data_IF_231030855695
#
_entry.id   IF_231030855695
#
_cell.length_a   1.000
_cell.length_b   1.000
_cell.length_c   1.000
_cell.angle_alpha   90.00
_cell.angle_beta   90.00
_cell.angle_gamma   90.00
#
_symmetry.space_group_name_H-M   'P 1'
#
loop_
_entity.id
_entity.type
_entity.pdbx_description
1 polymer ?
#
# COMPACT_ATOMS: atom_id res chain seq x y z
N UNK A 1 15.62 8.45 13.39
CA UNK A 1 16.12 8.90 12.38
C UNK A 1 14.85 8.02 10.80
N UNK A 2 14.21 8.67 10.75
CA UNK A 2 13.09 8.48 9.41
C UNK A 2 14.19 7.32 8.63
N UNK A 3 13.73 6.66 7.85
CA UNK A 3 14.52 5.61 6.75
C UNK A 3 13.74 6.44 5.63
N UNK A 4 14.52 6.14 4.50
CA UNK A 4 14.28 6.71 3.04
C UNK A 4 12.71 6.23 2.57
N UNK A 5 12.61 5.31 3.06
CA UNK A 5 10.85 4.40 3.24
C UNK A 5 10.05 5.34 3.51
N UNK A 6 10.03 5.71 4.27
CA UNK A 6 8.95 6.46 5.03
C UNK A 6 8.84 7.77 4.89
N UNK A 7 10.13 8.40 4.27
CA UNK A 7 10.10 9.69 3.07
C UNK A 7 9.36 9.69 1.85
N UNK A 8 9.81 8.73 0.92
CA UNK A 8 9.26 8.09 -0.20
C UNK A 8 7.42 8.29 -0.15
N UNK A 9 6.78 7.14 0.96
CA UNK A 9 5.94 6.76 1.11
C UNK A 9 5.07 8.10 1.23
N UNK A 10 5.74 9.11 2.78
CA UNK A 10 5.44 10.52 2.88
C UNK A 10 5.08 11.32 1.69
N UNK A 11 5.69 11.69 1.01
CA UNK A 11 5.88 12.34 -0.58
C UNK A 11 5.17 11.97 -1.46
N UNK A 12 5.03 10.92 -1.52
CA UNK A 12 3.76 10.43 -2.71
C UNK A 12 2.94 10.78 -2.16
N UNK A 13 2.29 10.31 -1.24
CA UNK A 13 0.50 10.57 -0.61
C UNK A 13 0.48 12.01 -0.58
N UNK A 14 1.17 12.47 -0.04
CA UNK A 14 1.19 13.96 -0.31
C UNK A 14 1.21 14.73 -1.82
N UNK A 15 1.83 14.41 -2.19
CA UNK A 15 1.74 14.89 -3.28
C UNK A 15 0.87 14.49 -4.50
N UNK A 16 0.23 13.12 -4.93
CA UNK A 16 -1.32 13.22 -4.97
C UNK A 16 -2.63 13.59 -4.31
N UNK A 17 -2.38 14.20 -3.41
CA UNK A 17 -3.01 14.24 -2.34
C UNK A 17 -4.06 13.15 -1.64
N UNK A 18 -3.50 11.75 -1.45
CA UNK A 18 -3.90 10.86 -0.75
C UNK A 18 -4.23 11.10 0.61
N UNK A 19 -4.92 10.11 1.16
CA UNK A 19 -5.37 10.07 2.58
C UNK A 19 -3.83 9.27 3.68
N UNK A 20 -3.68 7.91 2.94
CA UNK A 20 -2.79 7.33 3.46
C UNK A 20 -2.29 6.24 2.17
N UNK A 21 -0.90 5.87 2.88
CA UNK A 21 0.07 5.19 1.96
C UNK A 21 1.01 3.85 2.69
N UNK A 22 0.99 3.15 2.50
CA UNK A 22 1.77 1.58 2.88
C UNK A 22 2.70 1.18 1.99
N UNK A 23 3.55 0.77 1.88
CA UNK A 23 5.40 0.24 1.37
C UNK A 23 5.18 -1.25 1.71
N UNK A 24 5.26 -1.96 0.90
CA UNK A 24 5.54 -3.59 1.25
C UNK A 24 6.49 -3.81 0.32
N UNK A 25 7.74 -4.52 0.87
CA UNK A 25 8.79 -4.85 -0.05
C UNK A 25 9.04 -6.34 0.24
N UNK A 26 9.17 -7.08 -0.87
CA UNK A 26 9.50 -8.69 -1.35
C UNK A 26 10.55 -8.94 -0.58
N UNK A 27 10.65 -9.82 0.06
CA UNK A 27 12.05 -10.74 1.26
C UNK A 27 11.98 -11.66 0.17
N UNK A 28 13.38 -11.76 -0.89
CA UNK A 28 13.34 -12.90 -1.89
C UNK A 28 14.26 -13.76 -1.53
N UNK A 29 15.13 -13.56 -0.26
CA UNK A 29 16.45 -13.74 0.37
C UNK A 29 16.63 -15.50 0.85
N UNK A 30 15.17 -16.43 0.23
CA UNK A 30 15.41 -17.93 0.48
C UNK A 30 14.72 -18.57 -0.32
N UNK A 31 14.56 -20.23 -0.80
CA UNK A 31 13.90 -20.65 -1.26
C UNK A 31 12.53 -21.04 -0.88
N UNK A 32 12.30 -19.96 -0.63
CA UNK A 32 10.58 -19.91 0.73
C UNK A 32 9.76 -19.12 -0.16
N UNK A 33 8.67 -19.63 -0.50
CA UNK A 33 7.18 -18.82 -0.97
C UNK A 33 7.46 -17.46 -0.92
N UNK A 34 7.53 -16.68 -2.04
CA UNK A 34 8.14 -14.71 -2.09
C UNK A 34 6.94 -14.51 -0.84
N UNK A 35 7.00 -13.78 -0.16
CA UNK A 35 6.48 -12.99 0.57
C UNK A 35 6.86 -11.24 0.85
N UNK A 36 5.87 -10.56 1.24
CA UNK A 36 5.58 -9.35 1.26
C UNK A 36 6.15 -8.68 2.72
N UNK A 37 6.35 -7.79 2.96
CA UNK A 37 7.02 -7.09 4.29
C UNK A 37 6.35 -5.52 4.19
N UNK A 38 5.13 -5.15 5.05
CA UNK A 38 5.24 -3.81 5.12
C UNK A 38 6.66 -3.39 6.09
N UNK A 39 7.43 -2.48 5.29
CA UNK A 39 8.28 -1.54 5.45
C UNK A 39 8.21 -0.15 5.70
N UNK A 40 6.78 0.48 5.68
CA UNK A 40 6.46 1.78 5.77
C UNK A 40 5.42 2.37 6.02
N UNK A 41 4.70 2.94 6.40
CA UNK A 41 3.34 3.24 6.35
C UNK A 41 3.19 4.57 6.64
N UNK A 42 2.54 5.34 6.09
CA UNK A 42 1.85 6.99 6.29
C UNK A 42 0.62 6.90 6.64
N UNK A 43 0.29 7.63 7.94
CA UNK A 43 -1.20 8.09 8.43
C UNK A 43 -1.76 6.68 8.31
N UNK A 44 -1.34 5.53 8.47
CA UNK A 44 -1.90 4.21 8.51
C UNK A 44 -2.36 3.60 9.71
N UNK A 45 -3.30 3.11 10.23
CA UNK A 45 -3.77 2.71 11.70
C UNK A 45 -2.75 2.19 12.55
N UNK A 46 -2.23 2.91 13.52
CA UNK A 46 -1.06 2.35 14.46
C UNK A 46 -1.68 1.20 15.41
N UNK A 47 -2.40 0.99 15.53
CA UNK A 47 -2.71 -0.48 16.22
C UNK A 47 -2.38 -2.04 15.12
N UNK A 48 -2.18 -1.60 14.07
CA UNK A 48 -2.16 -2.61 12.60
C UNK A 48 -0.28 -3.25 12.87
N UNK A 49 0.14 -2.20 13.40
CA UNK A 49 1.93 -2.52 13.40
C UNK A 49 3.04 -3.48 13.57
N UNK A 50 1.84 -4.91 14.16
CA UNK A 50 2.51 -6.28 14.10
C UNK A 50 2.71 -6.40 13.04
N UNK A 51 4.01 -6.43 12.30
CA UNK A 51 5.06 -7.19 11.07
C UNK A 51 3.85 -7.92 10.40
N UNK A 52 3.10 -6.93 9.37
CA UNK A 52 2.67 -7.37 8.65
C UNK A 52 3.21 -8.41 7.23
N UNK A 53 3.16 -9.52 7.30
CA UNK A 53 3.65 -10.34 6.19
C UNK A 53 2.30 -10.62 5.24
N UNK A 54 2.31 -10.53 3.95
CA UNK A 54 1.44 -11.64 2.95
C UNK A 54 2.51 -12.27 2.02
N UNK A 55 2.00 -13.34 1.87
CA UNK A 55 2.47 -14.04 0.54
C UNK A 55 2.12 -13.84 -0.71
N UNK A 56 2.58 -13.71 -1.86
CA UNK A 56 1.97 -13.71 -3.36
C UNK A 56 1.17 -14.28 -2.99
N UNK A 57 0.12 -13.90 -3.85
CA UNK A 57 -1.18 -14.31 -4.13
C UNK A 57 -2.56 -14.02 -2.74
N UNK A 58 -1.88 -13.51 -1.53
CA UNK A 58 -2.57 -13.22 -0.60
C UNK A 58 -3.24 -12.10 -0.12
N UNK A 59 -4.24 -11.95 0.06
CA UNK A 59 -5.06 -10.61 -0.01
C UNK A 59 -5.21 -9.45 -1.32
N UNK A 60 -5.08 -8.45 -0.81
CA UNK A 60 -4.66 -7.50 -2.62
C UNK A 60 -3.59 -7.15 -2.61
N UNK A 61 -2.70 -7.00 -1.74
CA UNK A 61 -1.45 -7.27 -1.61
C UNK A 61 -0.71 -7.87 -2.63
N UNK A 62 -0.96 -9.23 -1.90
CA UNK A 62 -0.22 -10.15 -2.27
C UNK A 62 -0.65 -10.72 -3.85
N UNK A 63 -1.94 -10.37 -4.13
CA UNK A 63 -2.76 -10.67 -5.90
C UNK A 63 -1.69 -9.45 -6.38
N UNK A 64 -2.01 -8.57 -5.93
CA UNK A 64 -1.40 -7.28 -6.76
C UNK A 64 0.06 -7.84 -7.56
N UNK A 65 0.90 -8.03 -6.51
CA UNK A 65 2.48 -8.54 -6.67
C UNK A 65 2.48 -10.30 -7.57
N UNK A 66 1.29 -11.40 -7.18
CA UNK A 66 1.24 -12.11 -7.98
C UNK A 66 1.06 -12.15 -9.62
N UNK A 67 0.06 -10.74 -9.55
CA UNK A 67 -0.64 -11.19 -11.14
C UNK A 67 0.53 -9.62 -11.70
N UNK A 68 1.82 -9.51 -11.10
CA UNK A 68 2.58 -8.00 -11.58
C UNK A 68 1.32 -6.11 -12.31
N UNK A 69 -0.32 -6.66 -11.86
CA UNK A 69 -0.62 -5.95 -12.42
C UNK A 69 -1.34 -5.15 -11.13
N UNK A 70 -1.73 -3.58 -11.48
CA UNK A 70 -2.18 -2.53 -10.14
C UNK A 70 -3.26 -2.61 -10.36
N UNK A 71 -3.91 -2.40 -9.16
CA UNK A 71 -5.56 -2.93 -8.35
C UNK A 71 -5.95 -1.49 -8.22
N UNK A 72 -7.08 -1.17 -8.94
CA UNK A 72 -7.98 -0.21 -8.44
C UNK A 72 -8.66 -0.35 -8.20
N UNK A 73 -10.05 -0.03 -6.70
CA UNK A 73 -11.00 -0.02 -6.37
C UNK A 73 -11.19 1.01 -5.77
N UNK A 74 -12.75 1.17 -6.22
CA UNK A 74 -13.85 2.59 -5.79
C UNK A 74 -14.71 1.94 -5.39
N UNK A 75 -15.34 0.69 -5.16
CA UNK A 75 -16.14 -0.09 -4.30
C UNK A 75 -15.54 -0.79 -3.29
N UNK A 76 -15.28 0.11 -2.12
CA UNK A 76 -14.27 -1.01 -0.73
C UNK A 76 -15.33 -1.18 0.02
N UNK A 77 -15.60 -3.20 0.59
CA UNK A 77 -16.33 -3.00 1.73
C UNK A 77 -16.15 -2.28 2.52
N UNK A 78 -17.21 -2.19 3.32
CA UNK A 78 -16.93 -1.19 4.75
C UNK A 78 -15.74 -1.53 6.17
N UNK A 79 -15.69 -3.21 5.57
CA UNK A 79 -14.49 -3.42 6.88
C UNK A 79 -12.84 -3.75 6.18
N UNK A 80 -12.73 -3.53 5.23
CA UNK A 80 -11.36 -3.96 4.76
C UNK A 80 -10.54 -2.88 5.13
N UNK A 81 -10.76 -1.74 4.86
CA UNK A 81 -9.70 -0.57 5.75
C UNK A 81 -10.52 0.43 6.11
N UNK A 82 -10.02 1.09 7.38
CA UNK A 82 -10.46 2.95 7.44
C UNK A 82 -9.84 3.60 7.65
N UNK A 83 -9.77 4.63 7.26
CA UNK A 83 -9.17 6.10 7.16
C UNK A 83 -9.54 6.37 9.18
N UNK A 84 -8.57 6.30 9.61
CA UNK A 84 -8.71 6.86 10.98
C UNK A 84 -8.19 8.48 11.56
N UNK A 85 -9.32 9.31 12.17
CA UNK A 85 -8.47 10.79 12.06
C UNK A 85 -8.93 11.11 14.11
N UNK A 86 -8.89 11.80 14.95
CA UNK A 86 -8.77 11.96 16.08
C UNK A 86 -10.37 12.45 16.06
N UNK A 87 -11.26 12.56 15.36
CA UNK A 87 -13.02 12.90 15.11
C UNK A 87 -13.76 11.58 14.85
N UNK A 88 -12.80 10.72 14.63
CA UNK A 88 -13.78 9.18 14.02
C UNK A 88 -13.04 8.46 12.91
N UNK A 89 -13.64 7.44 12.23
CA UNK A 89 -13.08 7.08 11.14
C UNK A 89 -14.13 6.82 9.92
N UNK A 90 -13.54 6.97 8.73
CA UNK A 90 -14.06 6.98 7.63
C UNK A 90 -13.67 5.94 6.52
N UNK A 91 -15.10 5.41 5.54
CA UNK A 91 -13.95 4.54 4.73
C UNK A 91 -13.75 5.20 3.87
N UNK A 92 -12.57 4.75 2.71
CA UNK A 92 -12.32 5.57 1.60
C UNK A 92 -12.93 5.86 0.42
N UNK A 93 -12.73 6.75 -0.22
CA UNK A 93 -13.57 6.61 -1.43
C UNK A 93 -12.36 5.65 -2.78
N UNK A 94 -11.22 5.86 -2.76
CA UNK A 94 -11.00 4.62 -3.49
C UNK A 94 -9.21 3.85 -2.52
N UNK A 95 -8.85 2.76 -2.96
CA UNK A 95 -7.52 1.93 -2.29
C UNK A 95 -6.60 1.60 -3.97
N UNK A 96 -5.67 1.91 -3.67
CA UNK A 96 -4.71 1.85 -5.19
C UNK A 96 -3.33 0.77 -4.67
N UNK A 97 -3.26 -0.35 -5.43
CA UNK A 97 -2.03 -0.87 -5.30
C UNK A 97 -1.46 -1.26 -6.64
N UNK A 98 -0.19 -1.05 -6.30
CA UNK A 98 0.72 -0.58 -7.59
C UNK A 98 2.23 -1.73 -7.23
N UNK A 99 2.17 -2.55 -8.41
CA UNK A 99 3.73 -3.51 -7.86
C UNK A 99 4.61 -2.62 -8.62
N UNK A 100 5.67 -2.71 -7.52
CA UNK A 100 6.73 -1.87 -7.92
C UNK A 100 8.17 -2.81 -8.58
N UNK A 101 8.07 -2.54 -9.71
CA UNK A 101 9.10 -4.03 -10.75
C UNK A 101 10.44 -3.17 -10.72
N UNK A 102 11.28 -4.38 -11.43
CA UNK A 102 12.69 -4.53 -11.97
C UNK A 102 12.67 -5.88 -12.44
N UNK A 103 12.88 -5.21 -14.22
CA UNK A 103 13.27 -6.36 -15.07
C UNK A 103 12.47 -7.76 -15.18
N UNK A 104 11.33 -7.21 -14.94
CA UNK A 104 9.81 -8.23 -14.21
C UNK A 104 10.15 -8.99 -13.23
N UNK A 105 10.99 -8.42 -12.58
CA UNK A 105 10.38 -9.28 -11.05
C UNK A 105 9.85 -8.03 -10.53
N UNK A 106 8.98 -8.29 -9.39
CA UNK A 106 7.94 -7.40 -7.92
C UNK A 106 9.20 -7.49 -6.92
N UNK A 107 9.59 -5.98 -6.61
CA UNK A 107 10.41 -5.56 -5.74
C UNK A 107 9.36 -5.47 -4.31
N UNK A 108 8.09 -5.12 -4.40
CA UNK A 108 7.07 -5.06 -3.42
C UNK A 108 6.01 -3.98 -4.29
N UNK A 109 5.20 -3.64 -3.40
CA UNK A 109 3.63 -3.19 -3.58
C UNK A 109 3.21 -1.76 -2.74
N UNK A 110 3.61 -0.83 -3.62
CA UNK A 110 2.80 0.86 -2.64
C UNK A 110 1.17 0.49 -2.70
N UNK A 111 0.70 0.42 -1.56
CA UNK A 111 -0.62 0.72 -1.50
C UNK A 111 -1.27 2.36 -0.88
N UNK A 112 -2.19 2.74 -1.90
CA UNK A 112 -2.42 4.11 -1.44
C UNK A 112 -3.64 4.37 -1.16
N UNK A 113 -4.71 4.71 0.16
CA UNK A 113 -5.88 5.10 0.04
C UNK A 113 -6.42 6.13 -0.01
N UNK A 114 -7.23 6.58 -0.12
CA UNK A 114 -7.47 8.21 -0.48
C UNK A 114 -9.34 8.35 -0.37
N UNK A 115 -9.78 9.28 0.38
CA UNK A 115 -10.95 9.76 0.56
C UNK A 115 -11.91 10.18 -0.70
N UNK A 116 -11.00 10.50 -1.79
CA UNK A 116 -11.73 10.58 -3.13
C UNK A 116 -10.84 10.49 -4.16
N UNK A 117 -11.11 10.42 -5.42
CA UNK A 117 -10.22 9.76 -6.79
C UNK A 117 -9.33 10.58 -6.67
N UNK A 118 -7.80 10.51 -6.42
CA UNK A 118 -6.81 10.98 -6.86
C UNK A 118 -6.95 11.55 -8.15
N UNK A 119 -6.84 12.92 -8.36
CA UNK A 119 -6.82 13.70 -9.89
C UNK A 119 -5.58 13.49 -10.67
N UNK A 120 -5.62 12.93 -11.71
CA UNK A 120 -4.83 12.24 -12.86
C UNK A 120 -3.38 13.32 -12.86
N UNK A 121 -2.36 13.04 -12.26
CA UNK A 121 -0.83 14.00 -12.30
C UNK A 121 -0.06 13.37 -13.73
N UNK A 122 -0.90 13.85 -14.84
CA UNK A 122 0.59 13.77 -15.70
C UNK A 122 0.92 15.41 -16.03
N UNK A 123 1.84 15.51 -15.42
CA UNK A 123 2.50 16.42 -15.71
C UNK A 123 3.84 16.21 -16.69
#
# INVERSE_FOLDING_TARGET
MTTLSDQVVRFIVRDIGASQGALFLSDTESDSKPLLRLVSAFAYNRKKYISRTFYFGEGLVGTCALEKNSIYLTDIPANYIKITSGLGESKPGCLILIPLMTNNHVLGVLEIASLKEPEPHFR
#
